data_IF_214108803407
#
_entry.id   IF_214108803407
#
_cell.length_a   1.000
_cell.length_b   1.000
_cell.length_c   1.000
_cell.angle_alpha   90.00
_cell.angle_beta   90.00
_cell.angle_gamma   90.00
#
_symmetry.space_group_name_H-M   'P 1'
#
loop_
_entity.id
_entity.type
_entity.pdbx_description
1 polymer ?
#
# COMPACT_ATOMS: atom_id res chain seq x y z
N UNK A 1 4.72 -19.04 3.89
CA UNK A 1 4.11 -17.80 3.46
C UNK A 1 2.65 -17.71 2.43
N UNK A 2 2.00 -18.77 1.83
CA UNK A 2 1.34 -18.88 1.47
C UNK A 2 -0.44 -18.72 1.57
N UNK A 3 -0.69 -19.21 2.57
CA UNK A 3 -2.23 -18.79 3.71
C UNK A 3 -2.07 -17.50 4.01
N UNK A 4 -1.01 -16.91 4.64
CA UNK A 4 -0.49 -15.85 5.21
C UNK A 4 -1.12 -14.79 4.33
N UNK A 5 -0.02 -14.58 3.17
CA UNK A 5 -0.50 -13.48 2.32
C UNK A 5 -1.70 -13.88 1.59
N UNK A 6 -2.60 -15.04 1.65
CA UNK A 6 -3.88 -15.39 1.35
C UNK A 6 -4.74 -14.16 2.08
N UNK A 7 -4.91 -14.19 3.44
CA UNK A 7 -5.40 -14.10 4.86
C UNK A 7 -5.15 -12.17 4.39
N UNK A 8 -3.85 -11.92 4.52
CA UNK A 8 -3.80 -10.73 4.56
C UNK A 8 -4.02 -9.66 2.97
N UNK A 9 -4.15 -10.27 2.19
CA UNK A 9 -4.16 -9.78 0.72
C UNK A 9 -5.83 -9.85 0.88
N UNK A 10 -6.63 -10.65 1.35
CA UNK A 10 -8.16 -10.71 1.06
C UNK A 10 -8.65 -9.88 2.10
N UNK A 11 -8.02 -9.64 3.26
CA UNK A 11 -8.24 -8.42 4.11
C UNK A 11 -8.23 -6.96 3.66
N UNK A 12 -6.98 -6.38 3.22
CA UNK A 12 -6.50 -5.12 2.45
C UNK A 12 -7.09 -4.73 1.46
N UNK A 13 -7.47 -6.20 0.20
CA UNK A 13 -8.44 -6.29 -0.41
C UNK A 13 -10.34 -5.73 0.26
N UNK A 14 -10.38 -6.09 1.02
CA UNK A 14 -11.73 -6.28 1.56
C UNK A 14 -12.28 -4.55 2.41
N UNK A 15 -10.56 -4.08 2.90
CA UNK A 15 -10.88 -2.69 3.51
C UNK A 15 -10.48 -1.53 2.60
N UNK A 16 -10.19 -2.22 1.21
CA UNK A 16 -10.02 -1.58 -0.42
C UNK A 16 -11.70 -1.07 -0.70
N UNK A 17 -12.24 -2.63 -0.51
CA UNK A 17 -13.85 -1.60 -0.87
C UNK A 17 -14.17 -1.15 -0.20
N UNK A 18 -14.66 -0.86 1.38
CA UNK A 18 -14.93 -0.62 1.96
C UNK A 18 -14.65 0.97 2.23
N UNK A 19 -13.21 1.00 1.76
CA UNK A 19 -12.63 2.66 1.35
C UNK A 19 -13.64 3.23 0.12
N UNK A 20 -13.58 2.23 -0.49
CA UNK A 20 -14.70 2.85 -1.69
C UNK A 20 -16.05 3.54 -1.32
N UNK A 21 -17.27 2.80 -0.41
CA UNK A 21 -18.06 3.41 0.18
C UNK A 21 -17.94 4.81 1.13
N UNK A 22 -17.24 5.38 1.31
CA UNK A 22 -16.40 6.51 1.97
C UNK A 22 -15.95 7.52 1.37
N UNK A 23 -15.60 6.91 0.09
CA UNK A 23 -14.63 8.18 -0.74
C UNK A 23 -15.40 9.76 -0.83
N UNK A 24 -17.04 10.13 -0.97
CA UNK A 24 -17.99 10.92 -1.17
C UNK A 24 -17.49 12.11 0.55
N UNK A 25 -17.32 11.25 1.59
CA UNK A 25 -17.18 11.96 2.82
C UNK A 25 -16.06 12.46 3.39
N UNK A 26 -14.85 11.76 2.23
CA UNK A 26 -13.72 12.44 2.83
C UNK A 26 -13.48 13.92 2.10
N UNK A 27 -12.61 14.57 2.39
CA UNK A 27 -11.99 16.17 2.50
C UNK A 27 -11.28 16.05 0.81
N UNK A 28 -10.37 14.88 0.76
CA UNK A 28 -10.20 14.82 -0.66
C UNK A 28 -10.49 13.38 -1.63
N UNK A 29 -11.58 13.21 -2.64
CA UNK A 29 -12.18 12.26 -2.66
C UNK A 29 -11.59 11.40 -4.00
N UNK A 30 -10.90 12.45 -4.71
CA UNK A 30 -9.97 12.36 -5.59
C UNK A 30 -8.83 11.41 -5.38
N UNK A 31 -8.08 11.42 -3.67
CA UNK A 31 -6.98 10.62 -2.99
C UNK A 31 -7.51 9.54 -2.74
N UNK A 32 -8.90 9.99 -1.94
CA UNK A 32 -9.56 8.97 -1.41
C UNK A 32 -9.66 7.15 -2.35
N UNK A 33 -10.58 7.75 -3.70
CA UNK A 33 -10.36 6.99 -4.93
C UNK A 33 -8.81 6.28 -5.22
N UNK A 34 -7.69 6.91 -5.21
CA UNK A 34 -6.66 6.31 -5.15
C UNK A 34 -6.32 5.09 -3.77
N UNK A 35 -7.10 5.55 -2.44
CA UNK A 35 -6.75 4.90 -1.68
C UNK A 35 -7.49 3.33 -1.36
N UNK A 36 -9.02 3.59 -2.56
CA UNK A 36 -9.79 2.63 -2.20
C UNK A 36 -9.20 1.52 -3.79
N UNK A 37 -8.10 2.80 -4.40
CA UNK A 37 -7.61 1.24 -5.56
C UNK A 37 -6.04 0.76 -5.11
N UNK A 38 -5.33 1.60 -4.21
CA UNK A 38 -4.50 0.53 -3.71
C UNK A 38 -4.64 -0.11 -2.80
N UNK A 39 -6.20 -0.14 -2.17
CA UNK A 39 -6.32 -1.28 -1.13
C UNK A 39 -6.65 -2.51 -1.99
N UNK A 40 -7.75 -2.27 -2.74
CA UNK A 40 -7.67 -3.25 -3.58
C UNK A 40 -6.71 -4.20 -4.74
N UNK A 41 -5.84 -3.23 -5.55
CA UNK A 41 -4.85 -3.76 -6.23
C UNK A 41 -3.58 -4.19 -5.53
N UNK A 42 -3.03 -3.82 -4.35
CA UNK A 42 -1.99 -4.44 -3.38
C UNK A 42 -2.85 -5.80 -2.93
N UNK A 43 -4.35 -5.45 -2.84
CA UNK A 43 -4.88 -6.93 -2.08
C UNK A 43 -4.94 -7.87 -2.96
N UNK A 44 -4.69 -7.98 -4.34
CA UNK A 44 -5.17 -8.85 -5.11
C UNK A 44 -3.63 -8.92 -5.24
N UNK A 45 -2.58 -8.36 -5.33
CA UNK A 45 -1.09 -8.76 -5.79
C UNK A 45 -0.57 -9.61 -4.34
N UNK A 46 -0.94 -9.27 -2.90
CA UNK A 46 -0.41 -9.84 -2.30
C UNK A 46 -1.25 -11.70 -2.37
N UNK A 47 -2.84 -11.29 -2.68
CA UNK A 47 -2.93 -12.85 -3.64
C UNK A 47 -2.16 -13.29 -4.18
N UNK A 48 -1.56 -12.84 -5.33
CA UNK A 48 -1.11 -13.57 -6.31
C UNK A 48 0.45 -13.74 -6.17
N UNK A 49 0.88 -13.22 -4.95
CA UNK A 49 2.43 -13.73 -4.61
C UNK A 49 2.05 -14.57 -3.78
N UNK A 50 0.82 -14.79 -2.92
CA UNK A 50 0.50 -16.15 -2.07
C UNK A 50 0.41 -17.20 -3.35
N UNK A 51 0.10 -17.00 -4.58
CA UNK A 51 -0.23 -18.22 -5.45
C UNK A 51 1.51 -18.40 -6.10
N UNK A 52 2.42 -17.14 -6.14
CA UNK A 52 3.88 -17.53 -6.59
C UNK A 52 4.56 -18.36 -5.77
N UNK A 53 4.28 -18.15 -4.28
CA UNK A 53 4.87 -18.76 -3.77
C UNK A 53 5.40 -20.12 -3.64
N UNK A 54 4.76 -21.22 -3.94
CA UNK A 54 5.39 -22.13 -4.32
C UNK A 54 6.98 -22.63 -4.91
N UNK A 55 6.61 -21.15 -6.18
CA UNK A 55 8.19 -21.21 -6.97
C UNK A 55 9.39 -20.53 -6.54
N UNK A 56 8.96 -19.80 -5.27
CA UNK A 56 10.03 -19.20 -5.01
C UNK A 56 11.07 -20.12 -3.78
N UNK A 57 12.30 -20.18 -4.64
CA UNK A 57 13.52 -20.94 -3.78
C UNK A 57 14.34 -19.74 -3.08
N UNK A 58 14.13 -19.35 -2.04
CA UNK A 58 14.46 -18.61 -1.44
C UNK A 58 15.49 -18.96 0.63
N UNK A 59 16.55 -18.46 0.93
CA UNK A 59 16.70 -18.90 2.49
C UNK A 59 15.45 -18.41 3.21
N UNK A 60 14.87 -19.19 4.14
CA UNK A 60 14.11 -18.62 5.25
C UNK A 60 13.92 -16.93 5.85
N UNK A 61 14.98 -16.68 6.08
CA UNK A 61 15.26 -15.26 6.42
C UNK A 61 14.82 -14.46 5.30
N UNK A 62 15.39 -14.32 4.15
CA UNK A 62 15.37 -13.61 3.04
C UNK A 62 13.71 -13.81 2.69
N UNK A 63 12.75 -14.70 2.93
CA UNK A 63 11.72 -14.66 2.49
C UNK A 63 10.52 -13.87 3.64
N UNK A 64 10.73 -14.31 4.75
CA UNK A 64 10.12 -13.07 5.83
C UNK A 64 10.90 -11.58 5.52
N UNK A 65 11.87 -11.42 4.80
CA UNK A 65 11.93 -10.04 4.58
C UNK A 65 11.32 -9.44 3.62
N UNK A 66 11.25 -10.59 2.55
CA UNK A 66 10.54 -9.96 1.34
C UNK A 66 8.90 -10.12 1.87
N UNK A 67 8.41 -10.66 2.32
CA UNK A 67 6.75 -11.21 3.00
C UNK A 67 6.74 -9.15 3.82
N UNK A 68 7.16 -9.65 5.33
CA UNK A 68 7.81 -7.70 5.86
C UNK A 68 7.89 -6.51 5.17
N UNK A 69 8.74 -6.16 3.69
CA UNK A 69 8.88 -5.16 3.04
C UNK A 69 7.49 -5.01 1.78
N UNK A 70 7.12 -6.19 1.41
CA UNK A 70 5.44 -6.16 0.85
C UNK A 70 4.42 -6.11 1.17
N UNK A 71 4.30 -6.72 2.46
CA UNK A 71 3.30 -6.26 3.46
C UNK A 71 3.54 -5.05 4.12
N UNK A 72 4.62 -4.87 4.80
CA UNK A 72 4.68 -3.14 5.10
C UNK A 72 4.04 -2.31 3.99
N UNK A 73 4.74 -2.32 2.66
CA UNK A 73 4.64 -1.68 2.03
C UNK A 73 3.02 -1.36 0.86
N UNK A 74 1.94 -3.00 1.31
CA UNK A 74 0.73 -2.57 0.52
C UNK A 74 0.08 -2.00 1.99
N UNK A 75 -0.32 -1.89 3.11
CA UNK A 75 -0.78 -1.28 4.15
C UNK A 75 -0.75 0.02 4.45
N UNK A 76 1.17 0.49 3.91
CA UNK A 76 0.98 1.68 4.33
C UNK A 76 0.65 1.98 3.18
N UNK A 77 0.87 1.99 1.63
CA UNK A 77 0.12 2.59 0.90
C UNK A 77 -1.27 2.76 0.94
N UNK A 78 -2.33 2.29 1.22
CA UNK A 78 -3.34 2.28 1.52
C UNK A 78 -3.84 3.38 2.83
N UNK A 79 -3.25 2.95 3.81
CA UNK A 79 -3.23 4.14 4.54
C UNK A 79 -2.66 5.35 4.55
N UNK A 80 -1.61 5.66 3.91
CA UNK A 80 -0.74 6.79 3.93
C UNK A 80 -2.19 7.60 2.11
N UNK A 81 -2.58 7.05 1.50
CA UNK A 81 -3.22 7.56 0.91
C UNK A 81 -4.99 7.73 1.85
N UNK A 82 -5.48 7.45 2.39
CA UNK A 82 -6.14 7.77 2.86
C UNK A 82 -6.11 8.59 4.14
N UNK A 83 -5.41 8.76 4.98
CA UNK A 83 -4.52 9.65 5.66
C UNK A 83 -4.71 10.98 4.84
N UNK A 84 -4.51 10.86 3.55
CA UNK A 84 -3.98 11.76 2.59
C UNK A 84 -5.09 12.77 2.00
N UNK A 85 -6.25 11.80 1.69
CA UNK A 85 -7.37 11.90 1.02
C UNK A 85 -8.24 12.90 2.36
N UNK A 86 -8.16 12.52 3.51
CA UNK A 86 -9.22 12.33 5.26
C UNK A 86 -8.27 13.99 5.38
N UNK A 87 -6.80 13.98 5.30
CA UNK A 87 -6.41 15.54 5.97
C UNK A 87 -6.36 16.50 4.69
N UNK A 88 -6.43 16.15 3.19
CA UNK A 88 -5.89 17.04 2.16
C UNK A 88 -4.50 17.01 2.12
N UNK A 89 -4.01 16.02 2.18
CA UNK A 89 -1.78 16.10 2.14
C UNK A 89 -1.68 15.34 1.28
N UNK A 90 -0.30 15.22 0.83
CA UNK A 90 0.03 14.70 -0.23
C UNK A 90 0.41 15.46 -1.49
N UNK A 91 0.85 16.49 -0.91
CA UNK A 91 1.15 17.44 -2.14
C UNK A 91 2.75 16.95 -3.07
N UNK A 92 3.65 16.53 -2.18
CA UNK A 92 5.04 16.48 -2.50
C UNK A 92 4.99 15.24 -3.43
N UNK A 93 4.46 13.99 -2.85
CA UNK A 93 4.31 12.73 -4.10
C UNK A 93 3.46 12.44 -4.85
N UNK A 94 2.21 13.18 -4.52
CA UNK A 94 0.62 12.62 -4.96
C UNK A 94 0.07 14.30 -5.63
N UNK A 95 0.90 15.32 -6.10
CA UNK A 95 0.28 16.08 -6.28
C UNK A 95 -0.89 16.31 -7.46
N UNK A 96 -1.04 15.36 -8.56
CA UNK A 96 -2.03 14.92 -9.29
C UNK A 96 -3.66 14.50 -8.57
N UNK A 97 -3.63 13.81 -7.65
CA UNK A 97 -4.30 13.53 -6.62
C UNK A 97 -4.70 14.74 -5.78
N UNK A 98 -3.71 15.06 -5.03
CA UNK A 98 -4.00 16.33 -3.99
C UNK A 98 -4.21 17.51 -5.10
N UNK A 99 -3.77 18.27 -5.95
CA UNK A 99 -4.70 19.29 -5.99
C UNK A 99 -4.35 20.52 -5.42
N UNK A 100 -5.46 21.73 -5.15
CA UNK A 100 -4.75 22.66 -4.08
C UNK A 100 -5.17 22.51 -2.90
N UNK A 101 -5.16 21.09 -2.33
CA UNK A 101 -5.50 20.72 -1.03
C UNK A 101 -4.17 21.18 -0.22
N UNK A 102 -4.25 21.89 0.77
CA UNK A 102 -3.36 21.93 1.99
C UNK A 102 -3.55 21.39 3.11
N UNK A 103 -2.92 20.80 3.90
CA UNK A 103 -2.56 20.13 5.11
C UNK A 103 -1.40 20.85 6.12
N UNK A 104 -1.54 20.92 7.51
CA UNK A 104 -0.33 21.28 7.97
C UNK A 104 0.98 20.56 8.17
N UNK A 105 2.09 21.41 8.03
CA UNK A 105 3.49 20.36 7.80
C UNK A 105 3.61 18.93 8.58
N UNK A 106 3.17 19.06 9.53
CA UNK A 106 2.94 17.78 10.20
C UNK A 106 2.25 16.48 9.42
N UNK A 107 1.54 16.90 9.10
CA UNK A 107 0.20 15.88 8.33
C UNK A 107 1.23 15.78 7.10
N UNK A 108 1.12 16.48 6.35
CA UNK A 108 1.98 16.52 5.40
C UNK A 108 3.59 15.84 5.30
N UNK A 109 4.18 16.12 6.38
CA UNK A 109 5.46 15.00 6.60
C UNK A 109 4.79 13.87 7.04
N UNK A 110 3.83 13.39 7.71
CA UNK A 110 3.57 11.87 7.99
C UNK A 110 3.18 11.15 6.92
N UNK A 111 2.56 11.83 6.09
CA UNK A 111 1.88 11.55 4.50
C UNK A 111 2.60 10.73 3.40
N UNK A 112 4.59 12.10 3.95
CA UNK A 112 5.07 11.88 2.88
C UNK A 112 6.12 10.69 3.40
N UNK A 113 6.79 10.88 4.64
CA UNK A 113 6.98 9.73 5.45
C UNK A 113 7.23 8.01 4.82
N UNK A 114 5.49 7.96 4.89
CA UNK A 114 4.69 6.65 4.49
C UNK A 114 5.12 6.58 3.04
N UNK A 115 4.82 7.29 2.22
CA UNK A 115 5.00 7.25 0.82
C UNK A 115 6.23 6.69 0.47
N UNK A 116 7.16 7.53 0.80
CA UNK A 116 8.55 7.05 0.46
C UNK A 116 9.12 6.09 0.58
N UNK A 117 8.95 5.75 2.07
CA UNK A 117 9.18 4.62 2.85
C UNK A 117 8.59 3.24 2.14
N UNK A 118 7.43 3.33 2.12
CA UNK A 118 6.81 2.34 1.32
C UNK A 118 7.22 1.62 0.07
N UNK A 119 7.36 2.77 -0.92
CA UNK A 119 8.24 3.27 -2.02
C UNK A 119 9.45 2.24 -2.33
N UNK A 120 10.44 2.95 -1.64
CA UNK A 120 11.50 2.16 -0.73
C UNK A 120 11.52 0.32 -0.83
N UNK A 121 10.70 -0.18 0.09
CA UNK A 121 10.15 -0.88 0.53
C UNK A 121 9.34 -2.33 -0.25
N UNK A 122 8.68 -1.86 -0.93
CA UNK A 122 8.22 -2.05 -2.30
C UNK A 122 9.11 -2.83 -3.38
N UNK A 123 10.23 -1.59 -3.88
CA UNK A 123 11.17 -2.20 -5.12
C UNK A 123 11.78 -3.24 -4.33
N UNK A 124 12.49 -2.98 -3.07
CA UNK A 124 13.36 -3.87 -3.05
C UNK A 124 12.78 -5.48 -2.46
N UNK A 125 11.30 -5.52 -1.83
CA UNK A 125 10.88 -7.02 -1.58
C UNK A 125 10.39 -7.61 -3.12
N UNK A 126 9.90 -6.74 -4.23
CA UNK A 126 9.67 -7.21 -5.17
C UNK A 126 10.99 -7.62 -6.11
N UNK A 127 12.15 -7.29 -5.67
CA UNK A 127 13.45 -7.67 -6.31
C UNK A 127 13.83 -8.65 -5.24
N UNK A 128 13.52 -8.76 -3.92
CA UNK A 128 14.06 -10.11 -3.44
C UNK A 128 13.04 -11.26 -3.77
N UNK A 129 11.91 -11.10 -4.22
CA UNK A 129 10.80 -12.10 -4.82
C UNK A 129 11.37 -12.35 -6.43
N UNK A 130 11.67 -11.36 -7.00
CA UNK A 130 12.68 -11.90 -8.58
C UNK A 130 13.81 -12.72 -8.38
N UNK A 131 14.54 -12.23 -7.58
CA UNK A 131 15.95 -12.90 -7.19
C UNK A 131 15.72 -14.86 -6.82
N UNK A 132 14.57 -14.87 -6.48
CA UNK A 132 14.07 -15.86 -5.43
C UNK A 132 13.27 -16.98 -6.34
N UNK A 133 12.92 -16.62 -7.72
CA UNK A 133 11.96 -16.73 -8.69
C UNK A 133 13.00 -17.86 -9.54
#
# INVERSE_FOLDING_TARGET
MQKLLFTIGLALFLIGLLTGLVIPALKNPRMALSSHLEGVLNGMFLVVLGLLWPHIDLPEAWQVIAVALIVYSAYANWLATLLAAAWGAGRKFAPIATGDHKAPAAKEGFVSFLLLSLSVAIVIGVVIVIIGL
#
